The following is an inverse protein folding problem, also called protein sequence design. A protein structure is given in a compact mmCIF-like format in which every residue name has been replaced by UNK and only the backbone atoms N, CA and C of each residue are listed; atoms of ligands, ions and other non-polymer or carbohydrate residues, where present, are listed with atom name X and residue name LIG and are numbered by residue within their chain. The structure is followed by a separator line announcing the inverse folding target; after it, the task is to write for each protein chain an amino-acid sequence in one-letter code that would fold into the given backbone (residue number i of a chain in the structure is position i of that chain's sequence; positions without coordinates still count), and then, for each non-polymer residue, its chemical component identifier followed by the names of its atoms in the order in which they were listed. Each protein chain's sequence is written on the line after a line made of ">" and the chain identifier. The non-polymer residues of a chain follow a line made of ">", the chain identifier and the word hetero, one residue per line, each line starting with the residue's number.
data_IF_871685730117
#
_entry.id   IF_871685730117
#
_cell.length_a   1.000
_cell.length_b   1.000
_cell.length_c   1.000
_cell.angle_alpha   90.00
_cell.angle_beta   90.00
_cell.angle_gamma   90.00
#
_symmetry.space_group_name_H-M   'P 1'
#
loop_
_entity.id
_entity.type
_entity.pdbx_description
1 polymer ?
#
# COMPACT_ATOMS: atom_id res chain seq x y z
N UNK A 1 -21.70 -3.20 -26.07
CA UNK A 1 -20.54 -2.16 -26.03
C UNK A 1 -21.18 -1.03 -25.65
N UNK A 2 -22.06 -0.02 -25.35
CA UNK A 2 -22.85 0.72 -24.58
C UNK A 2 -22.56 0.53 -23.06
N UNK A 3 -23.29 -0.50 -22.54
CA UNK A 3 -23.24 -0.89 -21.52
C UNK A 3 -22.10 -1.41 -20.64
N UNK A 4 -21.00 -1.80 -21.73
CA UNK A 4 -19.74 -2.29 -20.73
C UNK A 4 -18.94 -0.71 -20.38
N UNK A 5 -18.82 0.01 -21.72
CA UNK A 5 -18.35 1.35 -21.94
C UNK A 5 -19.09 2.39 -20.36
N UNK A 6 -20.17 2.19 -20.11
CA UNK A 6 -21.02 2.79 -19.12
C UNK A 6 -20.69 2.17 -17.26
N UNK A 7 -20.04 1.27 -17.50
CA UNK A 7 -19.44 0.39 -16.12
C UNK A 7 -18.47 0.73 -16.31
N UNK A 8 -17.34 0.78 -16.75
CA UNK A 8 -16.25 1.66 -16.99
C UNK A 8 -15.97 2.63 -16.63
N UNK A 9 -16.57 3.77 -17.07
CA UNK A 9 -17.06 4.85 -16.39
C UNK A 9 -17.73 5.64 -15.32
N UNK A 10 -18.55 4.78 -14.94
CA UNK A 10 -18.68 4.52 -13.35
C UNK A 10 -17.41 4.14 -12.88
N UNK A 11 -16.63 2.97 -12.71
CA UNK A 11 -15.87 2.62 -11.89
C UNK A 11 -14.85 3.63 -11.95
N UNK A 12 -14.54 4.85 -12.99
CA UNK A 12 -13.60 5.40 -13.39
C UNK A 12 -14.27 6.64 -12.27
N UNK A 13 -15.23 6.96 -12.46
CA UNK A 13 -16.04 8.06 -11.72
C UNK A 13 -15.43 7.89 -10.17
N UNK A 14 -16.33 6.62 -9.20
CA UNK A 14 -16.07 6.47 -8.10
C UNK A 14 -14.82 6.58 -7.64
N UNK A 15 -13.59 5.73 -8.66
CA UNK A 15 -11.96 5.51 -8.13
C UNK A 15 -11.60 6.87 -7.79
N UNK A 16 -12.19 8.28 -8.82
CA UNK A 16 -12.03 9.42 -8.69
C UNK A 16 -12.30 10.24 -7.49
N UNK A 17 -13.55 9.86 -7.54
CA UNK A 17 -14.59 10.27 -6.01
C UNK A 17 -13.86 10.07 -5.02
N UNK A 18 -13.05 8.95 -4.58
CA UNK A 18 -12.66 7.68 -3.62
C UNK A 18 -11.57 8.68 -3.49
N UNK A 19 -10.26 8.83 -4.49
CA UNK A 19 -9.19 9.79 -4.56
C UNK A 19 -8.92 10.89 -3.79
N UNK A 20 -10.29 11.80 -4.61
CA UNK A 20 -10.65 12.95 -3.52
C UNK A 20 -10.64 12.85 -2.38
N UNK A 21 -12.04 12.44 -1.85
CA UNK A 21 -12.53 12.29 -0.54
C UNK A 21 -10.97 11.29 0.22
N UNK A 22 -10.30 10.83 -0.03
CA UNK A 22 -8.99 10.23 0.43
C UNK A 22 -7.88 11.51 1.05
N UNK A 23 -8.08 12.68 -0.31
CA UNK A 23 -6.88 13.30 -0.16
C UNK A 23 -7.34 14.08 0.59
N UNK A 24 -9.00 15.09 0.98
CA UNK A 24 -9.66 15.49 1.80
C UNK A 24 -9.21 15.20 3.34
N UNK A 25 -9.57 13.71 3.80
CA UNK A 25 -9.16 13.43 4.67
C UNK A 25 -8.01 13.46 5.35
N UNK A 26 -6.92 13.01 4.56
CA UNK A 26 -5.55 13.00 4.92
C UNK A 26 -4.94 13.97 4.97
N UNK A 27 -5.21 15.12 4.31
CA UNK A 27 -5.12 17.04 4.81
C UNK A 27 -5.61 17.12 5.90
N UNK A 28 -6.82 17.08 6.16
CA UNK A 28 -8.13 16.87 7.41
C UNK A 28 -7.29 16.48 8.99
N UNK A 29 -6.49 15.31 8.89
CA UNK A 29 -5.81 14.74 9.73
C UNK A 29 -4.58 15.41 9.52
N UNK A 30 -4.09 16.13 8.83
CA UNK A 30 -2.26 16.43 8.50
C UNK A 30 -1.61 15.40 9.07
N UNK A 31 -1.88 14.39 7.71
CA UNK A 31 -0.86 13.03 7.71
C UNK A 31 0.51 13.49 6.46
N UNK A 32 1.84 13.71 6.84
CA UNK A 32 2.71 13.84 6.26
C UNK A 32 2.87 13.67 4.97
N UNK A 33 2.50 12.56 4.04
CA UNK A 33 2.38 12.26 2.85
C UNK A 33 1.43 11.74 2.23
N UNK A 34 0.33 12.96 2.17
CA UNK A 34 -0.97 12.05 2.16
C UNK A 34 -1.31 11.51 0.16
N UNK A 35 -0.20 11.97 -0.56
CA UNK A 35 -0.08 11.17 -2.00
C UNK A 35 -0.09 9.86 -1.73
N UNK A 36 0.39 9.20 -0.63
CA UNK A 36 0.65 7.78 -0.27
C UNK A 36 -1.23 6.81 -0.34
N UNK A 37 -1.99 7.78 0.22
CA UNK A 37 -2.95 7.51 0.73
C UNK A 37 -4.07 7.38 -0.51
N UNK A 38 -3.71 8.34 -1.45
CA UNK A 38 -4.86 8.72 -2.63
C UNK A 38 -4.00 7.47 -3.74
N UNK A 39 -2.51 7.15 -3.74
CA UNK A 39 -1.95 6.13 -4.15
C UNK A 39 -2.64 4.60 -3.94
N UNK A 40 -2.67 4.75 -2.82
CA UNK A 40 -3.18 3.56 -2.40
C UNK A 40 -4.69 3.06 -2.78
N UNK A 41 -5.96 4.00 -3.51
CA UNK A 41 -7.18 4.02 -4.11
C UNK A 41 -6.80 3.74 -5.45
N UNK A 42 -5.55 4.28 -6.23
CA UNK A 42 -5.37 3.30 -7.49
C UNK A 42 -5.18 2.13 -7.50
N UNK A 43 -4.18 1.74 -6.59
CA UNK A 43 -3.90 0.45 -6.67
C UNK A 43 -4.75 -0.44 -6.48
N UNK A 44 -5.90 -0.29 -5.10
CA UNK A 44 -6.80 -1.62 -4.85
C UNK A 44 -8.04 -1.55 -6.11
N UNK A 45 -7.87 -0.13 -6.56
CA UNK A 45 -9.02 -0.13 -7.87
C UNK A 45 -9.37 -1.02 -8.74
N UNK A 46 -10.64 -2.33 -8.51
CA UNK A 46 -10.96 -3.23 -9.37
C UNK A 46 -12.46 -3.05 -9.59
N UNK A 47 -12.32 -3.29 -11.37
CA UNK A 47 -14.10 -3.64 -11.28
C UNK A 47 -15.32 -4.31 -9.98
N UNK A 48 -14.43 -5.36 -9.45
CA UNK A 48 -15.23 -6.41 -8.38
C UNK A 48 -15.21 -5.93 -6.76
N UNK A 49 -15.99 -5.40 -6.30
CA UNK A 49 -16.18 -5.18 -4.95
C UNK A 49 -15.56 -6.68 -4.07
N UNK A 50 -15.33 -7.58 -4.48
CA UNK A 50 -15.06 -9.00 -4.08
C UNK A 50 -13.40 -8.53 -4.02
N UNK A 51 -12.65 -8.21 -5.43
CA UNK A 51 -11.61 -8.55 -5.84
C UNK A 51 -10.79 -7.28 -5.24
N UNK A 52 -11.54 -6.35 -4.98
CA UNK A 52 -11.31 -5.34 -4.52
C UNK A 52 -10.44 -5.16 -3.08
N UNK A 53 -11.72 -5.68 -2.38
CA UNK A 53 -11.20 -5.68 -1.03
C UNK A 53 -10.37 -7.35 -0.56
N UNK A 54 -10.37 -8.16 -1.41
CA UNK A 54 -9.33 -9.38 -1.28
C UNK A 54 -8.37 -8.45 -1.33
N UNK A 55 -7.80 -7.35 -2.39
CA UNK A 55 -6.50 -7.13 -2.51
C UNK A 55 -6.31 -5.71 -2.18
N UNK A 56 -7.47 -4.88 -0.93
CA UNK A 56 -7.27 -4.08 0.17
C UNK A 56 -6.71 -4.75 1.60
N UNK A 57 -6.93 -6.15 1.52
CA UNK A 57 -6.73 -6.65 2.39
C UNK A 57 -5.25 -7.44 2.99
N UNK A 58 -4.78 -7.91 1.44
CA UNK A 58 -3.33 -8.50 1.45
C UNK A 58 -2.72 -7.20 1.18
N UNK A 59 -3.16 -6.08 0.69
CA UNK A 59 -2.44 -4.70 0.83
C UNK A 59 -2.18 -4.18 2.19
N UNK A 60 -3.01 -4.24 2.94
CA UNK A 60 -2.61 -4.00 4.17
C UNK A 60 -1.85 -5.12 4.59
N UNK A 61 -2.07 -6.35 4.99
CA UNK A 61 -0.56 -7.31 5.29
C UNK A 61 0.47 -7.38 5.02
N UNK A 62 0.57 -6.77 3.26
CA UNK A 62 1.97 -6.54 2.90
C UNK A 62 2.64 -5.23 3.52
N UNK A 63 1.92 -3.96 3.68
CA UNK A 63 2.30 -2.93 4.70
C UNK A 63 3.10 -3.05 5.98
N UNK A 64 2.30 -4.08 6.55
CA UNK A 64 2.51 -3.83 7.99
C UNK A 64 3.51 -5.04 7.90
N UNK A 65 3.77 -6.28 7.60
CA UNK A 65 4.93 -6.98 7.41
C UNK A 65 6.44 -5.91 6.91
N UNK A 66 5.78 -5.73 5.84
CA UNK A 66 7.28 -5.12 4.75
C UNK A 66 7.47 -3.79 5.96
N UNK A 67 6.76 -2.57 6.65
CA UNK A 67 7.04 -1.98 7.89
C UNK A 67 8.10 -2.60 8.71
N UNK A 68 7.36 -3.71 9.61
CA UNK A 68 7.99 -4.29 10.63
C UNK A 68 9.61 -4.83 9.96
N UNK A 69 9.54 -5.71 9.08
CA UNK A 69 10.93 -5.78 7.97
C UNK A 69 11.94 -4.85 8.02
N UNK A 70 11.59 -3.46 7.61
CA UNK A 70 12.38 -2.39 7.52
C UNK A 70 12.77 -1.85 8.85
N UNK A 71 11.86 -2.23 9.74
CA UNK A 71 12.70 -1.88 11.18
C UNK A 71 13.38 -2.84 11.63
N UNK A 72 13.44 -3.53 11.80
CA UNK A 72 14.09 -4.93 12.18
C UNK A 72 15.47 -4.60 10.88
N UNK A 73 15.47 -4.74 9.90
CA UNK A 73 16.74 -4.63 9.41
C UNK A 73 17.43 -3.48 9.73
N UNK A 74 16.30 -2.01 9.94
CA UNK A 74 17.61 -0.68 10.39
C UNK A 74 17.84 -0.87 11.91
N UNK A 75 17.05 -1.50 12.48
CA UNK A 75 17.45 -1.49 13.76
C UNK A 75 18.90 -2.35 13.62
N UNK A 76 19.02 -3.45 12.93
CA UNK A 76 20.18 -4.62 13.22
C UNK A 76 21.24 -3.64 12.23
N UNK A 77 21.17 -3.40 11.57
CA UNK A 77 22.11 -2.70 10.33
C UNK A 77 22.32 -1.46 9.94
N UNK A 78 21.56 -0.52 10.43
CA UNK A 78 21.68 1.21 9.72
C UNK A 78 23.28 1.96 9.99
N UNK A 79 24.15 0.72 10.95
CA UNK A 79 25.53 1.43 11.31
C UNK A 79 26.28 0.76 10.34
N UNK A 80 26.12 0.40 9.32
CA UNK A 80 26.57 -0.81 8.53
C UNK A 80 26.27 -0.90 7.18
N UNK A 81 26.22 0.15 6.25
CA UNK A 81 25.35 0.46 5.08
C UNK A 81 25.62 -0.89 4.28
N UNK A 82 26.86 -1.43 3.94
CA UNK A 82 27.01 -2.30 3.15
C UNK A 82 25.89 -3.15 3.47
N UNK A 83 26.48 -3.71 4.53
CA UNK A 83 25.82 -5.22 5.44
C UNK A 83 24.20 -4.80 5.39
N UNK A 84 23.72 -3.74 5.51
CA UNK A 84 22.61 -3.37 5.48
C UNK A 84 21.63 -3.61 3.66
N UNK A 85 22.62 -2.85 2.62
CA UNK A 85 22.41 -3.16 1.50
C UNK A 85 21.92 -5.01 0.96
N UNK A 86 23.30 -5.68 1.35
CA UNK A 86 23.67 -6.83 1.12
C UNK A 86 22.14 -7.48 2.05
N UNK A 87 21.83 -7.51 2.88
CA UNK A 87 20.34 -8.23 3.68
C UNK A 87 19.57 -7.71 3.37
N UNK A 88 18.95 -6.50 2.61
CA UNK A 88 18.04 -5.74 2.06
C UNK A 88 17.60 -6.68 0.61
N UNK A 89 19.13 -6.72 -0.46
CA UNK A 89 19.01 -7.22 -1.19
C UNK A 89 18.39 -8.72 -1.31
N UNK A 90 19.27 -9.53 -0.52
CA UNK A 90 18.80 -11.04 0.18
C UNK A 90 16.99 -11.15 0.17
N UNK A 91 16.44 -10.21 1.37
CA UNK A 91 15.08 -9.77 1.49
C UNK A 91 14.21 -9.47 -0.15
N UNK A 92 14.87 -8.73 -0.51
CA UNK A 92 13.92 -8.36 -1.61
C UNK A 92 13.68 -9.86 -2.54
N UNK A 93 14.94 -10.32 -2.53
CA UNK A 93 14.68 -11.87 -3.52
C UNK A 93 14.11 -13.02 -3.37
N UNK A 94 14.23 -12.76 -1.54
CA UNK A 94 13.05 -13.74 -1.11
C UNK A 94 11.64 -13.47 -0.92
N UNK A 95 11.28 -12.18 -0.64
CA UNK A 95 9.77 -11.85 -1.35
C UNK A 95 9.38 -11.65 -2.39
N UNK A 96 9.86 -11.53 -3.51
CA UNK A 96 9.74 -11.48 -5.65
C UNK A 96 9.99 -13.21 -5.04
N UNK A 97 11.09 -14.15 -4.95
CA UNK A 97 10.58 -15.72 -4.95
C UNK A 97 9.26 -15.87 -4.46
N UNK A 98 8.89 -15.49 -3.31
CA UNK A 98 7.83 -15.61 -2.92
C UNK A 98 5.94 -15.41 -3.71
N UNK A 99 6.59 -13.91 -3.96
CA UNK A 99 5.41 -13.35 -5.08
C UNK A 99 5.28 -14.33 -6.43
N UNK A 100 6.23 -14.70 -6.42
CA UNK A 100 6.43 -15.55 -7.92
C UNK A 100 5.96 -16.80 -7.83
N UNK A 101 5.80 -17.83 -6.53
CA UNK A 101 5.17 -19.01 -6.54
C UNK A 101 4.19 -19.27 -5.57
N UNK A 102 3.59 -17.84 -4.83
CA UNK A 102 1.92 -18.12 -4.32
C UNK A 102 1.46 -17.19 -5.06
N UNK A 103 0.03 -18.34 -5.78
CA UNK A 103 -0.85 -17.87 -6.29
C UNK A 103 -2.00 -16.47 -5.77
N UNK A 104 -2.40 -16.95 -4.55
CA UNK A 104 -2.67 -16.11 -3.69
C UNK A 104 -2.40 -15.11 -2.97
N UNK A 105 -0.95 -15.00 -2.23
CA UNK A 105 -0.15 -14.22 -1.36
C UNK A 105 0.55 -13.62 -1.95
N UNK A 106 0.95 -13.87 -3.73
CA UNK A 106 1.76 -12.86 -4.30
C UNK A 106 1.87 -11.41 -4.21
N UNK A 107 0.39 -10.65 -4.29
CA UNK A 107 0.40 -8.89 -3.90
C UNK A 107 1.25 -9.00 -2.46
N UNK A 108 0.62 -9.55 -1.61
CA UNK A 108 0.75 -9.19 -0.42
C UNK A 108 2.77 -9.13 -0.20
N UNK A 109 3.30 -10.25 -0.79
CA UNK A 109 4.66 -10.10 -0.59
C UNK A 109 5.47 -9.08 -1.99
N UNK A 110 4.35 -8.75 -2.86
CA UNK A 110 5.20 -7.79 -3.60
C UNK A 110 4.99 -6.33 -2.67
N UNK A 111 4.04 -5.97 -2.53
CA UNK A 111 3.84 -4.87 -1.51
C UNK A 111 4.58 -4.82 0.06
N UNK A 112 4.99 -5.90 0.66
CA UNK A 112 6.37 -6.00 1.54
C UNK A 112 7.41 -5.89 0.78
N UNK A 113 7.91 -6.28 0.46
CA UNK A 113 9.01 -5.98 -0.98
C UNK A 113 9.49 -3.95 -0.88
N UNK A 114 7.88 -3.22 -1.43
CA UNK A 114 8.03 -2.16 -2.10
C UNK A 114 8.16 -1.40 -0.59
N UNK A 115 7.59 -1.57 0.29
CA UNK A 115 7.19 -0.99 1.36
C UNK A 115 8.23 -0.83 2.27
N UNK A 116 9.21 -2.12 2.37
CA UNK A 116 10.22 -2.63 3.09
C UNK A 116 11.56 -1.96 2.08
N UNK A 117 11.40 -1.77 0.94
CA UNK A 117 12.77 -0.88 -0.29
C UNK A 117 12.58 0.46 0.66
N UNK A 118 10.83 1.07 0.17
CA UNK A 118 10.75 2.58 0.39
C UNK A 118 11.35 3.12 2.01
N UNK A 119 10.93 2.48 2.77
CA UNK A 119 11.09 2.48 4.58
C UNK A 119 12.89 2.96 4.27
N UNK A 120 13.34 1.64 4.28
CA UNK A 120 14.80 1.94 4.15
C UNK A 120 15.98 2.61 3.82
N UNK A 121 14.89 2.64 2.27
CA UNK A 121 15.86 4.13 1.60
C UNK A 121 15.47 5.45 2.13
N UNK A 122 14.31 5.45 2.53
CA UNK A 122 13.93 6.81 3.08
C UNK A 122 14.89 7.18 4.70
N UNK A 123 14.90 6.27 5.45
CA UNK A 123 15.57 5.87 6.64
C UNK A 123 16.84 5.68 7.10
N UNK A 124 17.52 5.42 5.18
CA UNK A 124 18.88 4.91 5.96
C UNK A 124 19.98 6.50 5.98
N UNK A 125 19.80 8.02 6.22
CA UNK A 125 20.26 8.97 6.51
C UNK A 125 20.17 9.08 7.69
N UNK A 126 18.92 8.86 8.48
CA UNK A 126 18.07 8.95 9.77
C UNK A 126 17.13 8.14 10.42
N UNK A 127 18.04 7.13 10.62
CA UNK A 127 17.12 5.59 11.05
C UNK A 127 16.23 5.64 11.99
N UNK A 128 16.73 7.02 12.66
CA UNK A 128 15.36 7.15 14.11
C UNK A 128 13.90 7.22 13.73
N UNK A 129 14.23 7.94 12.23
CA UNK A 129 12.49 8.35 11.32
C UNK A 129 11.70 7.14 11.11
N UNK A 130 12.67 6.03 10.68
CA UNK A 130 12.38 4.50 10.46
C UNK A 130 10.94 4.16 11.25
N UNK A 131 10.40 4.40 12.83
CA UNK A 131 9.42 4.09 13.24
C UNK A 131 8.34 4.72 12.75
N UNK A 132 8.27 6.28 12.74
CA UNK A 132 7.21 7.05 12.13
C UNK A 132 6.71 7.14 11.10
N UNK A 133 8.23 6.78 10.33
CA UNK A 133 7.82 6.13 8.61
C UNK A 133 6.94 5.20 8.31
N UNK A 134 6.96 4.20 9.36
CA UNK A 134 6.77 2.52 9.00
C UNK A 134 5.40 2.98 9.89
N UNK A 135 5.22 3.54 10.69
CA UNK A 135 3.37 3.99 11.19
C UNK A 135 2.66 5.22 9.71
N UNK A 136 3.24 5.97 9.51
CA UNK A 136 2.41 6.76 8.86
C UNK A 136 2.03 5.28 7.51
N UNK A 137 3.38 4.87 6.89
CA UNK A 137 2.74 3.97 5.63
C UNK A 137 1.58 3.07 6.43
N UNK A 138 1.21 2.91 7.25
CA UNK A 138 0.05 1.71 7.33
C UNK A 138 -1.04 2.86 7.87
N UNK A 139 -1.00 4.02 8.67
CA UNK A 139 -1.88 4.96 8.26
C UNK A 139 -2.65 4.96 6.94
N UNK A 140 -1.57 5.56 6.00
CA UNK A 140 -1.96 6.28 5.01
C UNK A 140 -2.51 4.82 3.95
N UNK A 141 -2.42 3.62 4.00
CA UNK A 141 -2.53 2.71 3.46
C UNK A 141 -3.90 2.31 3.64
N UNK A 142 -4.28 2.09 5.38
CA UNK A 142 -5.85 2.13 6.13
C UNK A 142 -6.58 2.77 5.94
N UNK A 143 -6.17 4.46 5.18
CA UNK A 143 -7.21 5.44 5.16
C UNK A 143 -7.80 5.04 3.96
N UNK A 144 -6.56 5.14 2.83
CA UNK A 144 -7.11 4.75 1.25
C UNK A 144 -8.33 3.20 1.05
N UNK A 145 -8.11 2.54 1.59
CA UNK A 145 -8.37 0.91 1.65
C UNK A 145 -9.65 1.40 2.22
N UNK A 146 -9.96 1.67 3.91
CA UNK A 146 -11.09 2.58 4.18
C UNK A 146 -12.13 3.35 3.57
N UNK A 147 -11.46 4.69 2.90
CA UNK A 147 -12.47 5.34 2.00
C UNK A 147 -13.06 4.80 0.55
N UNK A 148 -11.91 4.36 0.16
CA UNK A 148 -12.18 3.06 -1.32
C UNK A 148 -13.25 2.44 -1.31
N UNK A 149 -13.18 1.47 -0.06
CA UNK A 149 -14.30 0.31 0.28
C UNK A 149 -15.64 1.58 0.58
N UNK A 150 -15.44 2.21 1.94
CA UNK A 150 -16.87 3.31 1.77
C UNK A 150 -17.71 3.67 0.38
N UNK A 151 -16.74 4.06 0.25
CA UNK A 151 -17.77 5.31 -1.60
C UNK A 151 -17.86 3.95 -2.75
N UNK A 152 -17.30 3.24 -2.55
CA UNK A 152 -17.71 1.71 -3.48
C UNK A 152 -18.87 1.20 -2.91
N UNK A 153 -18.80 0.79 -1.91
CA UNK A 153 -20.12 0.55 -1.06
C UNK A 153 -21.06 1.53 -0.82
N UNK A 154 -20.98 2.46 -1.12
CA UNK A 154 -22.08 3.60 -1.10
C UNK A 154 -22.66 4.14 -2.70
N UNK A 155 -21.53 3.66 -3.61
CA UNK A 155 -22.12 4.16 -4.94
C UNK A 155 -21.88 2.35 -6.10
N UNK A 156 -21.90 1.26 -5.53
CA UNK A 156 -21.72 0.14 -6.22
C UNK A 156 -23.07 -0.05 -6.44
N UNK A 157 -23.66 -0.24 -8.02
CA UNK A 157 -25.45 -0.44 -7.78
C UNK A 157 -25.20 -2.16 -7.26
N UNK A 158 -26.41 -1.48 -6.29
CA UNK A 158 -27.02 -2.90 -6.23
C UNK A 158 -27.80 -4.17 -7.05
N UNK A 159 -27.03 -4.50 -7.67
CA UNK A 159 -27.52 -6.11 -8.54
C UNK A 159 -27.67 -7.16 -7.76
#
# INVERSE_FOLDING_TARGET
>A
MTAELSSRIHTAAVTALAFVCTYVLAFYWNLDRPFWAGFTVFVISLPSIGQTLQKGVLRMFGTIAGAVAALVLLGLFAQERMLLLSVLSLYLCLMLYLMLTSVYYGYAFFISCIVTLIICLMAVHEPQDAFHLSVYRVEETLLGIGVYTVVTLVFSPRT
#
